data_IF_932596221033
#
_entry.id   IF_932596221033
#
_cell.length_a   1.000
_cell.length_b   1.000
_cell.length_c   1.000
_cell.angle_alpha   90.00
_cell.angle_beta   90.00
_cell.angle_gamma   90.00
#
_symmetry.space_group_name_H-M   'P 1'
#
loop_
_entity.id
_entity.type
_entity.pdbx_description
1 polymer ?
#
# COMPACT_ATOMS: atom_id res chain seq x y z
N UNK A 1 -29.92 13.16 29.70
CA UNK A 1 -29.03 12.92 28.42
C UNK A 1 -29.35 11.33 27.81
N UNK A 2 -30.52 11.38 26.97
CA UNK A 2 -30.73 9.57 26.89
C UNK A 2 -29.16 9.12 26.94
N UNK A 3 -29.31 7.78 27.22
CA UNK A 3 -28.01 6.77 26.96
C UNK A 3 -27.94 6.79 25.21
N UNK A 4 -26.85 6.69 25.17
CA UNK A 4 -26.78 6.32 23.58
C UNK A 4 -27.22 4.39 23.03
N UNK A 5 -27.80 4.03 22.56
CA UNK A 5 -27.92 2.85 22.40
C UNK A 5 -26.96 1.79 21.88
N UNK A 6 -26.87 0.77 22.72
CA UNK A 6 -26.13 -0.63 22.59
C UNK A 6 -26.86 -1.42 21.59
N UNK A 7 -25.84 -1.66 20.65
CA UNK A 7 -26.60 -2.36 20.10
C UNK A 7 -26.52 -4.15 20.63
N UNK A 8 -27.30 -4.40 19.90
CA UNK A 8 -27.76 -6.25 20.09
C UNK A 8 -26.24 -7.24 20.34
N UNK A 9 -26.38 -8.04 21.51
CA UNK A 9 -25.72 -8.82 21.55
C UNK A 9 -25.17 -10.06 20.28
N UNK A 10 -26.34 -9.96 19.20
CA UNK A 10 -26.28 -10.72 17.70
C UNK A 10 -25.52 -9.25 17.14
N UNK A 11 -25.42 -8.54 17.20
CA UNK A 11 -25.26 -7.34 16.13
C UNK A 11 -22.83 -8.33 15.97
N UNK A 12 -22.53 -7.94 14.45
CA UNK A 12 -21.43 -8.43 14.34
C UNK A 12 -20.01 -7.61 15.06
N UNK A 13 -20.37 -6.33 15.40
CA UNK A 13 -19.98 -5.31 15.77
C UNK A 13 -19.42 -5.55 17.39
N UNK A 14 -20.79 -5.72 17.77
CA UNK A 14 -21.36 -6.46 19.23
C UNK A 14 -20.27 -7.87 19.54
N UNK A 15 -20.55 -8.50 18.75
CA UNK A 15 -19.90 -9.83 18.77
C UNK A 15 -18.29 -9.50 18.66
N UNK A 16 -17.82 -8.63 17.33
CA UNK A 16 -16.09 -8.55 17.35
C UNK A 16 -15.73 -7.66 19.18
N UNK A 17 -16.66 -6.99 19.57
CA UNK A 17 -15.80 -6.42 21.10
C UNK A 17 -16.16 -7.21 22.08
N UNK A 18 -17.04 -8.12 22.28
CA UNK A 18 -17.20 -9.40 22.90
C UNK A 18 -15.47 -10.45 22.95
N UNK A 19 -15.43 -10.90 21.34
CA UNK A 19 -14.74 -11.32 20.85
C UNK A 19 -12.70 -10.85 21.39
N UNK A 20 -12.92 -9.38 21.66
CA UNK A 20 -11.31 -8.76 21.70
C UNK A 20 -11.19 -8.06 22.78
N UNK A 21 -12.20 -7.75 23.26
CA UNK A 21 -12.01 -6.61 24.20
C UNK A 21 -11.59 -7.06 25.39
N UNK A 22 -10.10 -6.37 25.43
CA UNK A 22 -9.23 -7.20 26.66
C UNK A 22 -8.23 -8.42 26.47
N UNK A 23 -8.48 -8.78 25.53
CA UNK A 23 -7.44 -9.71 24.54
C UNK A 23 -6.51 -9.65 24.35
N UNK A 24 -5.29 -10.77 24.78
CA UNK A 24 -4.28 -10.30 24.57
C UNK A 24 -3.52 -10.48 22.59
N UNK A 25 -3.03 -10.00 22.13
CA UNK A 25 -2.40 -10.47 20.91
C UNK A 25 -1.62 -11.13 20.36
N UNK A 26 -1.20 -11.34 21.89
CA UNK A 26 0.55 -12.13 21.78
C UNK A 26 -0.27 -13.70 21.50
N UNK A 27 -1.20 -13.72 22.29
CA UNK A 27 -1.91 -15.56 22.86
C UNK A 27 -2.50 -15.50 21.08
N UNK A 28 -2.88 -14.59 20.25
CA UNK A 28 -3.34 -14.60 18.94
C UNK A 28 -2.32 -15.31 17.93
N UNK A 29 -0.96 -14.55 18.11
CA UNK A 29 0.51 -15.00 17.15
C UNK A 29 0.72 -16.12 17.70
N UNK A 30 1.07 -16.08 18.81
CA UNK A 30 1.43 -17.91 19.45
C UNK A 30 0.61 -18.75 18.94
N UNK A 31 -0.47 -18.63 19.25
CA UNK A 31 -1.42 -19.79 18.57
C UNK A 31 -1.86 -19.86 16.88
N UNK A 32 -1.09 -19.27 16.23
CA UNK A 32 -0.60 -18.81 14.91
C UNK A 32 0.37 -19.89 14.72
N UNK A 33 1.71 -19.21 15.18
CA UNK A 33 3.19 -19.90 15.41
C UNK A 33 2.88 -21.34 15.58
N UNK A 34 2.68 -21.90 16.83
CA UNK A 34 1.98 -23.15 17.07
C UNK A 34 1.70 -24.41 16.37
N UNK A 35 0.38 -23.55 15.73
CA UNK A 35 -0.45 -23.91 14.25
C UNK A 35 0.76 -24.17 12.93
N UNK A 36 1.41 -23.38 12.95
CA UNK A 36 2.51 -23.98 11.84
C UNK A 36 3.39 -24.58 12.18
N UNK A 37 3.69 -24.69 13.45
CA UNK A 37 4.91 -25.83 13.45
C UNK A 37 4.05 -27.05 14.15
N UNK A 38 3.12 -27.45 14.34
CA UNK A 38 2.05 -28.48 14.35
C UNK A 38 1.89 -29.06 12.83
N UNK A 39 1.85 -28.64 12.04
CA UNK A 39 1.41 -29.18 10.00
C UNK A 39 2.70 -29.60 10.00
N UNK A 40 3.05 -30.84 9.80
CA UNK A 40 3.64 -31.58 9.65
C UNK A 40 4.60 -30.59 8.32
N UNK A 41 5.12 -31.18 7.68
CA UNK A 41 6.12 -30.55 6.35
C UNK A 41 5.97 -31.82 5.98
N UNK A 42 4.53 -31.99 5.08
CA UNK A 42 4.30 -32.66 3.99
C UNK A 42 5.30 -32.70 2.86
N UNK A 43 6.40 -33.37 2.81
CA UNK A 43 7.99 -33.33 2.20
C UNK A 43 7.37 -33.32 0.62
N UNK A 44 7.97 -32.54 0.22
CA UNK A 44 7.75 -32.33 -1.46
C UNK A 44 8.77 -33.57 -2.38
N UNK A 45 7.81 -35.24 -1.81
CA UNK A 45 8.38 -35.67 -2.60
C UNK A 45 7.15 -35.40 -3.94
N UNK A 46 7.94 -34.91 -4.97
CA UNK A 46 7.30 -35.00 -5.83
C UNK A 46 7.92 -35.98 -7.00
N UNK A 47 8.15 -37.17 -6.68
CA UNK A 47 8.64 -37.93 -7.19
C UNK A 47 7.99 -38.42 -8.91
N UNK A 48 8.71 -38.24 -9.58
CA UNK A 48 8.55 -38.16 -11.25
C UNK A 48 8.37 -39.37 -11.09
N UNK A 49 7.27 -39.85 -11.67
CA UNK A 49 6.67 -40.76 -12.36
C UNK A 49 6.09 -40.41 -14.00
N UNK A 50 7.43 -40.68 -15.03
CA UNK A 50 6.84 -40.45 -16.39
C UNK A 50 6.16 -41.77 -16.34
N UNK A 51 4.91 -41.31 -17.27
CA UNK A 51 3.79 -41.65 -17.91
C UNK A 51 4.02 -41.02 -19.49
N UNK A 52 4.63 -41.79 -20.42
CA UNK A 52 4.05 -41.97 -21.48
C UNK A 52 2.90 -41.55 -22.33
N UNK A 53 2.56 -41.17 -23.07
CA UNK A 53 0.60 -41.10 -23.04
C UNK A 53 0.27 -40.34 -24.08
N UNK A 54 0.69 -40.94 -25.60
CA UNK A 54 0.48 -39.86 -27.05
C UNK A 54 -0.92 -39.31 -26.47
N UNK A 55 -1.27 -38.25 -27.42
CA UNK A 55 -2.59 -38.01 -28.22
C UNK A 55 -1.94 -36.47 -28.86
N UNK A 56 -1.76 -36.38 -30.18
CA UNK A 56 -1.32 -35.29 -30.99
C UNK A 56 -2.79 -34.77 -31.19
N UNK A 57 -3.23 -33.56 -30.54
CA UNK A 57 -4.15 -32.57 -31.69
C UNK A 57 -3.35 -31.32 -32.14
N UNK A 58 -3.19 -31.62 -33.99
CA UNK A 58 -2.62 -30.41 -34.51
C UNK A 58 -3.92 -29.37 -34.43
N UNK A 59 -3.29 -27.76 -34.31
CA UNK A 59 -4.32 -26.79 -34.70
C UNK A 59 -2.84 -25.74 -35.19
N UNK A 60 -3.04 -25.77 -36.40
CA UNK A 60 -2.68 -24.78 -37.07
C UNK A 60 -3.17 -23.33 -37.12
N UNK A 61 -2.09 -22.09 -36.50
CA UNK A 61 -2.31 -21.53 -36.90
C UNK A 61 -1.04 -20.33 -37.28
N UNK A 62 -0.95 -20.31 -38.09
CA UNK A 62 0.09 -19.46 -38.85
C UNK A 62 0.08 -17.80 -37.90
N UNK A 63 1.69 -17.18 -37.46
CA UNK A 63 1.88 -16.32 -38.20
C UNK A 63 3.26 -15.81 -37.32
N UNK A 64 4.39 -15.62 -38.42
CA UNK A 64 5.50 -15.36 -38.27
C UNK A 64 6.01 -13.66 -37.07
N UNK A 65 6.19 -13.10 -36.28
CA UNK A 65 7.30 -11.95 -36.94
C UNK A 65 8.47 -12.10 -35.68
N UNK A 66 9.43 -12.88 -36.11
CA UNK A 66 10.72 -13.14 -35.12
C UNK A 66 11.52 -12.01 -35.78
N UNK A 67 11.60 -11.22 -34.43
CA UNK A 67 12.55 -10.06 -34.47
C UNK A 67 13.47 -10.69 -32.76
N UNK A 68 14.31 -11.70 -33.62
CA UNK A 68 15.79 -11.51 -32.79
C UNK A 68 16.56 -10.14 -32.13
N UNK A 69 16.10 -9.94 -31.46
CA UNK A 69 16.60 -9.04 -30.32
C UNK A 69 17.72 -9.58 -29.47
N UNK A 70 18.72 -9.93 -29.78
CA UNK A 70 19.75 -10.66 -28.35
C UNK A 70 19.87 -9.45 -27.05
N UNK A 71 19.21 -8.93 -26.27
CA UNK A 71 19.68 -8.05 -25.41
C UNK A 71 21.00 -8.64 -24.27
N UNK A 72 21.86 -8.31 -24.37
CA UNK A 72 23.02 -8.81 -23.60
C UNK A 72 22.19 -8.08 -22.09
N UNK A 73 22.56 -9.06 -21.33
CA UNK A 73 21.58 -8.45 -20.23
C UNK A 73 23.12 -8.32 -19.16
N UNK A 74 23.12 -7.01 -18.66
CA UNK A 74 24.51 -7.07 -18.05
C UNK A 74 24.16 -7.09 -16.83
N UNK A 75 24.87 -8.16 -16.13
CA UNK A 75 24.66 -9.17 -15.14
C UNK A 75 25.03 -8.11 -13.56
N UNK A 76 25.70 -7.29 -14.04
CA UNK A 76 25.87 -5.90 -12.98
C UNK A 76 24.83 -5.15 -12.60
N UNK A 77 23.53 -5.86 -13.29
CA UNK A 77 22.65 -4.58 -12.74
C UNK A 77 21.58 -5.08 -11.44
N UNK A 78 21.83 -6.14 -11.12
CA UNK A 78 21.11 -6.94 -10.53
C UNK A 78 21.41 -7.14 -9.06
N UNK A 79 22.43 -6.29 -8.73
CA UNK A 79 23.21 -6.31 -7.29
C UNK A 79 22.12 -5.35 -6.52
N UNK A 80 21.13 -4.39 -6.40
CA UNK A 80 20.20 -3.32 -5.88
C UNK A 80 19.52 -4.27 -4.98
N UNK A 81 19.49 -5.18 -5.34
CA UNK A 81 18.12 -6.07 -4.06
C UNK A 81 18.71 -7.32 -3.67
N UNK A 82 19.99 -7.27 -3.71
CA UNK A 82 20.62 -8.22 -2.08
C UNK A 82 19.54 -7.97 -0.38
N UNK A 83 18.67 -9.08 -1.11
CA UNK A 83 18.20 -9.59 0.31
C UNK A 83 18.75 -10.39 1.42
N UNK A 84 18.49 -9.07 2.64
CA UNK A 84 19.31 -9.84 3.66
C UNK A 84 18.92 -11.27 4.10
N UNK A 85 19.71 -12.06 4.48
CA UNK A 85 19.49 -13.75 4.43
C UNK A 85 18.52 -14.01 5.99
N UNK A 86 18.80 -12.85 7.11
CA UNK A 86 17.74 -13.08 7.98
C UNK A 86 16.40 -12.96 8.25
N UNK A 87 15.73 -12.66 7.12
CA UNK A 87 14.29 -11.76 7.15
C UNK A 87 13.13 -13.67 7.52
N UNK A 88 14.07 -14.30 8.18
CA UNK A 88 12.71 -15.18 8.10
C UNK A 88 11.56 -15.62 8.95
N UNK A 89 12.08 -14.42 9.97
CA UNK A 89 10.29 -14.49 11.07
C UNK A 89 10.62 -12.69 11.34
N UNK A 90 9.43 -12.38 10.97
CA UNK A 90 9.27 -10.92 11.47
C UNK A 90 8.39 -10.78 12.43
N UNK A 91 8.66 -10.42 13.53
CA UNK A 91 8.11 -10.63 14.72
C UNK A 91 6.56 -9.76 14.50
N UNK A 92 5.55 -10.37 15.03
CA UNK A 92 4.26 -9.44 15.16
C UNK A 92 3.47 -9.99 13.82
N UNK A 93 3.71 -10.58 13.21
CA UNK A 93 3.38 -10.90 11.73
C UNK A 93 3.20 -12.25 11.45
N UNK A 94 1.04 -12.56 11.91
CA UNK A 94 0.57 -13.64 11.90
C UNK A 94 -0.88 -13.70 11.39
N UNK A 95 -1.79 -14.22 11.06
CA UNK A 95 -2.91 -13.93 10.34
C UNK A 95 -4.08 -14.13 11.82
N UNK A 96 -4.33 -13.05 11.56
CA UNK A 96 -5.54 -12.48 12.63
C UNK A 96 -7.19 -13.49 12.35
N UNK A 97 -7.73 -14.25 12.67
CA UNK A 97 -8.80 -14.87 12.48
C UNK A 97 -10.04 -13.88 13.38
N UNK A 98 -10.75 -13.61 12.64
CA UNK A 98 -12.15 -12.28 12.73
C UNK A 98 -13.12 -13.35 12.79
N UNK A 99 -13.80 -14.23 12.06
CA UNK A 99 -14.53 -15.16 11.69
C UNK A 99 -15.86 -14.31 12.37
N UNK A 100 -16.69 -13.65 11.75
CA UNK A 100 -17.46 -12.99 12.27
C UNK A 100 -18.27 -12.33 11.38
N UNK A 101 -19.56 -13.18 11.12
CA UNK A 101 -20.30 -12.78 10.02
C UNK A 101 -21.09 -11.63 10.40
N UNK A 102 -21.23 -10.92 8.58
CA UNK A 102 -21.50 -9.71 8.59
C UNK A 102 -20.32 -9.03 8.32
N UNK A 103 -19.21 -8.76 8.69
CA UNK A 103 -18.11 -8.45 8.89
C UNK A 103 -17.57 -8.49 7.35
N UNK A 104 -16.78 -7.44 7.15
CA UNK A 104 -15.71 -7.44 5.53
C UNK A 104 -14.79 -8.43 5.32
N UNK A 105 -14.09 -8.70 6.15
CA UNK A 105 -13.18 -9.65 6.36
C UNK A 105 -13.69 -10.75 7.52
N UNK A 106 -13.15 -11.95 7.37
CA UNK A 106 -12.96 -12.68 7.81
C UNK A 106 -11.86 -13.44 8.62
N UNK A 107 -10.46 -13.40 7.77
CA UNK A 107 -9.04 -13.25 8.13
C UNK A 107 -8.26 -12.19 7.44
N UNK A 108 -7.46 -11.95 8.21
CA UNK A 108 -6.53 -10.74 8.00
C UNK A 108 -5.03 -11.16 8.13
N UNK A 109 -3.94 -10.83 6.88
CA UNK A 109 -2.83 -11.11 7.29
C UNK A 109 -2.30 -9.84 8.31
N UNK A 110 -1.56 -9.59 9.40
CA UNK A 110 -0.69 -8.92 9.92
C UNK A 110 0.42 -8.32 9.78
N UNK A 111 0.91 -7.88 9.57
CA UNK A 111 2.03 -7.14 8.59
C UNK A 111 3.14 -6.75 9.65
N UNK A 112 4.67 -6.55 9.44
CA UNK A 112 5.51 -5.26 10.47
C UNK A 112 4.73 -3.67 10.40
N UNK A 113 4.93 -3.81 9.04
CA UNK A 113 4.25 -2.21 8.74
C UNK A 113 3.26 -1.47 9.43
N UNK A 114 2.35 -2.70 9.20
CA UNK A 114 0.84 -1.78 10.22
C UNK A 114 0.99 -2.16 11.84
N UNK A 115 1.94 -3.17 12.35
CA UNK A 115 2.89 -2.63 13.39
C UNK A 115 3.20 -1.21 13.36
N UNK A 116 3.89 -0.70 12.87
CA UNK A 116 4.81 0.31 12.63
C UNK A 116 4.07 1.49 12.61
N UNK A 117 3.50 1.64 11.83
CA UNK A 117 2.36 2.71 11.62
C UNK A 117 1.54 2.80 13.08
N UNK A 118 0.58 1.68 13.57
CA UNK A 118 0.38 1.96 14.68
C UNK A 118 1.06 2.52 15.93
N UNK A 119 2.14 1.91 15.84
CA UNK A 119 2.88 2.79 17.12
C UNK A 119 3.44 4.05 16.78
N UNK A 120 3.69 4.58 15.48
CA UNK A 120 3.87 5.80 15.42
C UNK A 120 2.74 6.39 15.66
N UNK A 121 1.81 6.39 15.20
CA UNK A 121 0.55 7.18 15.41
C UNK A 121 0.43 6.62 16.84
N UNK A 122 0.09 5.94 17.71
CA UNK A 122 0.00 6.22 18.96
C UNK A 122 1.22 6.85 19.68
N UNK A 123 2.36 6.95 19.61
CA UNK A 123 3.17 7.70 20.20
C UNK A 123 2.80 8.97 19.68
N UNK A 124 2.70 9.17 18.64
CA UNK A 124 1.80 10.75 18.38
C UNK A 124 0.90 11.35 18.93
N UNK A 125 -0.22 10.36 19.39
CA UNK A 125 -1.01 10.45 20.03
C UNK A 125 -0.85 11.15 21.63
N UNK A 126 0.30 9.93 22.06
CA UNK A 126 0.84 10.35 23.65
C UNK A 126 1.79 11.14 23.80
N UNK A 127 2.10 12.10 22.63
CA UNK A 127 2.87 13.41 23.09
C UNK A 127 1.80 14.75 22.73
N UNK A 128 2.69 15.34 24.66
CA UNK A 128 1.55 16.72 24.66
C UNK A 128 2.20 17.26 23.44
N UNK A 129 0.65 17.63 22.94
CA UNK A 129 0.69 18.49 21.77
C UNK A 129 0.92 20.20 22.21
N UNK A 130 1.83 20.70 22.14
CA UNK A 130 2.15 22.46 22.41
C UNK A 130 1.25 23.44 20.89
N UNK A 131 1.11 22.85 20.32
CA UNK A 131 0.03 23.22 19.30
C UNK A 131 -1.00 23.03 19.46
N UNK A 132 -1.20 24.57 19.29
CA UNK A 132 -3.27 24.74 19.31
C UNK A 132 -3.70 24.18 18.56
N UNK A 133 -4.42 22.99 18.26
CA UNK A 133 -5.40 21.92 17.27
C UNK A 133 -5.46 20.81 17.88
N UNK A 134 -6.35 20.16 17.11
CA UNK A 134 -6.72 18.66 17.95
C UNK A 134 -5.56 17.97 17.31
N UNK A 135 -5.27 16.87 17.50
CA UNK A 135 -4.31 16.19 16.62
C UNK A 135 -5.41 15.02 15.55
N UNK A 136 -4.18 14.93 14.30
CA UNK A 136 -5.23 14.34 13.01
C UNK A 136 -3.94 13.58 12.22
N UNK A 137 -4.61 12.27 11.78
CA UNK A 137 -3.32 11.69 11.56
C UNK A 137 -3.93 10.95 10.32
N UNK A 138 -3.40 11.09 8.96
CA UNK A 138 -3.75 10.86 7.74
C UNK A 138 -2.69 9.77 7.68
N UNK A 139 -3.49 8.36 7.17
CA UNK A 139 -2.64 6.68 6.81
C UNK A 139 -3.00 6.80 5.08
N UNK A 140 -1.54 7.04 4.78
CA UNK A 140 -1.93 7.11 3.20
C UNK A 140 -1.00 5.79 2.59
N UNK A 141 -1.01 5.70 1.54
CA UNK A 141 -0.10 5.08 0.48
C UNK A 141 -0.59 4.00 -0.60
N UNK A 142 -0.09 3.50 -1.29
CA UNK A 142 -0.25 3.05 -2.66
C UNK A 142 -1.78 2.45 -2.70
N UNK A 143 -3.04 2.75 -3.85
CA UNK A 143 -3.76 1.43 -3.69
C UNK A 143 -3.35 0.21 -3.97
N UNK A 144 -4.57 -0.27 -2.86
CA UNK A 144 -4.28 -1.62 -3.00
C UNK A 144 -3.21 -2.36 -1.87
N UNK A 145 -2.55 -1.64 -1.37
CA UNK A 145 -1.63 -1.69 0.21
C UNK A 145 -1.80 -2.55 1.85
N UNK A 146 -3.05 -2.59 1.31
CA UNK A 146 -4.40 -2.87 3.10
C UNK A 146 -4.29 -1.76 3.60
N UNK A 147 -4.81 -0.41 3.50
CA UNK A 147 -4.83 0.39 4.12
C UNK A 147 -6.35 0.43 4.93
N UNK A 148 -6.78 -0.34 4.11
CA UNK A 148 -8.47 -0.46 4.90
C UNK A 148 -8.73 -1.70 5.90
N UNK A 149 -7.63 -3.05 5.87
CA UNK A 149 -6.78 -3.96 6.29
C UNK A 149 -6.17 -3.14 7.86
N UNK A 150 -5.16 -2.17 7.77
CA UNK A 150 -4.80 -1.74 8.42
C UNK A 150 -5.89 -1.15 9.40
N UNK A 151 -6.84 -0.49 9.18
CA UNK A 151 -8.28 0.43 10.03
C UNK A 151 -8.97 -0.94 11.13
N UNK A 152 -8.88 -1.97 10.78
CA UNK A 152 -9.27 -3.30 11.46
C UNK A 152 -8.21 -3.67 12.06
N UNK A 153 -7.11 -3.37 11.89
CA UNK A 153 -5.96 -3.95 12.70
C UNK A 153 -5.69 -2.59 13.70
N UNK A 154 -5.82 -1.91 13.57
CA UNK A 154 -6.19 -0.61 14.75
C UNK A 154 -6.82 -0.52 15.66
N UNK A 155 -8.23 -0.99 15.27
CA UNK A 155 -9.33 -0.97 16.41
C UNK A 155 -8.92 -2.34 17.20
N UNK A 156 -8.33 -3.87 16.34
CA UNK A 156 -8.24 -4.67 17.17
C UNK A 156 -7.02 -4.32 18.39
N UNK A 157 -6.58 -3.70 17.79
CA UNK A 157 -5.15 -3.08 18.48
C UNK A 157 -5.96 -1.79 20.13
N UNK A 158 -6.75 -1.06 19.89
CA UNK A 158 -7.21 -0.74 20.99
C UNK A 158 -8.56 -1.67 21.05
N UNK A 159 -8.79 -2.60 21.19
CA UNK A 159 -9.81 -3.42 22.08
C UNK A 159 -9.05 -4.23 22.46
N UNK A 160 -7.73 -4.72 22.21
CA UNK A 160 -7.04 -5.48 22.92
C UNK A 160 -6.39 -4.56 24.37
N UNK A 161 -6.28 -3.49 24.08
CA UNK A 161 -5.97 -2.12 25.33
C UNK A 161 -6.75 -1.69 25.79
N UNK A 162 -7.75 -2.42 25.79
CA UNK A 162 -9.37 -1.59 26.51
C UNK A 162 -9.43 0.08 26.05
N UNK A 163 -8.94 0.70 25.42
CA UNK A 163 -8.94 1.68 24.75
C UNK A 163 -10.03 2.39 23.93
N UNK A 164 -10.83 3.15 24.32
CA UNK A 164 -12.19 3.70 23.73
C UNK A 164 -12.09 3.93 22.84
N UNK A 165 -12.36 3.78 21.25
CA UNK A 165 -12.28 3.74 20.11
C UNK A 165 -13.79 4.25 19.44
N UNK A 166 -14.03 5.20 18.49
CA UNK A 166 -14.90 5.34 17.71
C UNK A 166 -14.65 4.85 16.25
N UNK A 167 -15.48 3.93 15.28
CA UNK A 167 -15.32 3.38 14.19
C UNK A 167 -16.53 3.84 13.30
N UNK A 168 -15.85 4.60 11.98
CA UNK A 168 -17.08 4.64 11.33
C UNK A 168 -17.09 3.89 9.92
N UNK A 169 -18.26 3.35 10.23
CA UNK A 169 -18.41 2.56 8.95
C UNK A 169 -19.91 2.29 8.65
N UNK A 170 -20.30 1.94 7.61
CA UNK A 170 -22.11 2.06 7.00
C UNK A 170 -22.58 3.81 7.26
N UNK A 171 -21.92 4.83 7.13
CA UNK A 171 -21.89 5.90 7.28
C UNK A 171 -22.70 6.06 8.80
N UNK A 172 -22.65 5.14 9.51
CA UNK A 172 -22.57 5.45 11.16
C UNK A 172 -21.31 5.42 12.16
N UNK A 173 -21.81 5.87 13.22
CA UNK A 173 -20.15 5.99 14.21
C UNK A 173 -20.76 4.88 15.34
N UNK A 174 -19.56 4.23 15.61
CA UNK A 174 -20.18 3.18 16.69
C UNK A 174 -18.86 3.17 17.73
N UNK A 175 -18.86 3.52 19.08
CA UNK A 175 -18.14 4.00 19.71
C UNK A 175 -18.36 2.49 20.65
N UNK A 176 -17.17 1.89 20.49
CA UNK A 176 -16.28 0.81 21.57
C UNK A 176 -16.15 1.11 23.10
N UNK A 177 -16.57 0.92 23.88
CA UNK A 177 -16.30 1.18 25.21
C UNK A 177 -15.93 -0.10 26.33
N UNK A 178 -16.04 0.42 27.51
CA UNK A 178 -15.95 -0.96 28.65
C UNK A 178 -16.93 -1.90 28.48
N UNK A 179 -18.05 -1.32 28.84
CA UNK A 179 -19.27 -1.68 28.49
C UNK A 179 -19.98 -2.44 27.19
N UNK A 180 -19.32 -2.18 26.05
CA UNK A 180 -20.53 -2.63 24.91
C UNK A 180 -19.83 -1.61 23.72
N UNK A 181 -20.74 -1.89 22.78
CA UNK A 181 -20.62 -1.11 21.50
C UNK A 181 -21.87 -0.29 21.29
N UNK A 182 -21.72 1.10 21.19
CA UNK A 182 -22.39 2.29 21.05
C UNK A 182 -23.13 2.94 19.48
N UNK A 183 -24.17 2.40 18.97
CA UNK A 183 -24.59 3.72 18.03
C UNK A 183 -24.65 4.94 18.36
N UNK A 184 -23.85 5.63 17.74
CA UNK A 184 -23.29 7.04 18.18
C UNK A 184 -24.60 7.57 17.24
N UNK A 185 -25.36 9.14 17.85
CA UNK A 185 -26.50 9.61 16.64
C UNK A 185 -25.63 10.65 15.74
N UNK A 186 -25.92 10.94 14.85
CA UNK A 186 -24.94 12.01 13.90
C UNK A 186 -24.65 13.21 14.49
N UNK A 187 -25.72 14.00 15.33
CA UNK A 187 -25.72 15.22 16.29
C UNK A 187 -25.14 15.01 17.13
N UNK A 188 -24.45 13.55 17.53
CA UNK A 188 -23.85 13.76 19.07
C UNK A 188 -22.81 15.01 19.61
N UNK A 189 -23.47 15.19 21.09
CA UNK A 189 -22.56 16.39 21.16
C UNK A 189 -21.55 15.90 22.01
N UNK A 190 -20.34 16.45 20.84
CA UNK A 190 -18.34 16.50 21.83
C UNK A 190 -18.45 16.55 22.71
N UNK A 191 -19.36 18.10 23.44
CA UNK A 191 -18.63 18.09 24.71
C UNK A 191 -19.23 17.14 25.66
N UNK A 192 -19.73 15.66 25.23
CA UNK A 192 -19.61 14.37 26.49
C UNK A 192 -18.74 13.92 26.67
N UNK A 193 -17.46 14.42 25.64
CA UNK A 193 -16.50 13.07 25.61
C UNK A 193 -15.27 13.82 26.59
N UNK A 194 -14.24 13.24 27.44
CA UNK A 194 -13.33 13.60 28.47
C UNK A 194 -12.33 13.83 27.90
N UNK A 195 -12.21 13.16 26.87
CA UNK A 195 -10.78 12.90 26.47
C UNK A 195 -10.83 13.05 25.08
N UNK A 196 -9.62 13.02 24.63
CA UNK A 196 -9.21 12.68 22.99
C UNK A 196 -9.62 11.05 22.63
N UNK A 197 -11.13 10.84 21.83
CA UNK A 197 -11.02 9.38 21.72
C UNK A 197 -10.29 9.01 19.85
N UNK A 198 -9.83 8.02 19.55
CA UNK A 198 -9.39 7.46 18.35
C UNK A 198 -10.08 7.28 17.48
N UNK A 199 -10.37 7.99 16.52
CA UNK A 199 -11.99 8.38 15.86
C UNK A 199 -11.37 7.65 14.37
N UNK A 200 -11.64 5.73 14.08
CA UNK A 200 -11.11 5.37 12.60
C UNK A 200 -11.96 5.85 11.65
N UNK A 201 -11.72 6.11 10.74
CA UNK A 201 -12.32 6.68 9.45
C UNK A 201 -11.44 5.86 8.41
N UNK A 202 -12.14 5.04 7.40
CA UNK A 202 -11.39 4.41 6.42
C UNK A 202 -12.13 5.07 5.01
N UNK A 203 -11.54 5.98 4.15
CA UNK A 203 -11.94 6.20 3.16
C UNK A 203 -12.75 5.44 2.29
N UNK A 204 -13.24 4.09 2.51
CA UNK A 204 -13.95 3.14 1.48
C UNK A 204 -15.25 3.53 2.06
N UNK A 205 -15.30 3.90 3.42
CA UNK A 205 -16.74 4.15 4.14
C UNK A 205 -16.91 5.77 3.72
N UNK A 206 -16.19 5.81 3.32
CA UNK A 206 -16.36 7.73 3.78
C UNK A 206 -15.54 8.16 2.62
N UNK A 207 -15.83 8.14 1.14
CA UNK A 207 -15.40 8.31 -0.66
C UNK A 207 -15.71 9.97 -0.37
N UNK A 208 -16.20 10.67 0.19
CA UNK A 208 -16.18 12.52 -0.10
C UNK A 208 -15.37 13.18 0.78
N UNK A 209 -14.29 11.88 1.83
CA UNK A 209 -13.45 12.39 3.19
C UNK A 209 -14.19 12.36 4.29
N UNK A 210 -13.49 12.88 5.11
CA UNK A 210 -14.14 12.93 6.71
C UNK A 210 -15.32 13.50 6.75
N UNK A 211 -16.39 13.06 7.27
CA UNK A 211 -17.77 13.58 7.87
C UNK A 211 -17.40 15.12 8.49
N UNK A 212 -18.18 15.91 7.94
CA UNK A 212 -17.71 17.34 8.66
C UNK A 212 -17.96 17.08 9.79
N UNK A 213 -18.92 16.40 10.65
CA UNK A 213 -19.03 15.97 11.97
C UNK A 213 -18.14 15.59 13.01
N UNK A 214 -17.06 14.90 11.81
CA UNK A 214 -15.69 13.96 12.80
C UNK A 214 -14.88 14.91 12.32
N UNK A 215 -14.79 15.76 11.60
CA UNK A 215 -13.18 16.41 10.93
C UNK A 215 -13.57 17.60 12.79
N UNK A 216 -11.72 17.18 13.22
CA UNK A 216 -11.53 17.88 14.41
C UNK A 216 -11.39 18.97 14.45
N UNK A 217 -12.39 19.73 15.15
CA UNK A 217 -12.44 21.20 15.33
C UNK A 217 -12.83 21.89 16.45
N UNK A 218 -11.74 21.71 17.50
CA UNK A 218 -12.21 21.85 18.67
C UNK A 218 -12.72 20.91 19.66
N UNK A 219 -13.14 19.65 19.09
CA UNK A 219 -13.94 18.03 19.72
C UNK A 219 -12.29 17.89 20.13
N UNK A 220 -12.60 16.90 21.03
CA UNK A 220 -11.96 15.67 21.63
C UNK A 220 -12.18 14.37 20.93
N UNK A 221 -11.99 14.44 19.79
CA UNK A 221 -11.66 13.69 18.50
C UNK A 221 -10.39 13.33 17.77
N UNK A 222 -9.52 12.81 18.13
CA UNK A 222 -8.10 12.41 17.72
C UNK A 222 -8.69 11.11 16.20
N UNK A 223 -8.51 12.00 15.28
CA UNK A 223 -9.33 11.37 13.60
C UNK A 223 -7.95 10.99 13.15
N UNK A 224 -8.22 9.89 12.95
CA UNK A 224 -7.45 9.23 11.97
C UNK A 224 -7.94 8.42 10.28
N UNK A 225 -7.69 8.98 9.29
CA UNK A 225 -8.35 8.82 8.46
C UNK A 225 -7.58 7.69 7.31
N UNK A 226 -7.49 6.99 7.20
CA UNK A 226 -6.87 5.94 6.31
C UNK A 226 -7.50 6.24 4.57
N UNK A 227 -6.60 6.78 4.14
CA UNK A 227 -6.94 7.09 2.48
C UNK A 227 -5.57 6.74 1.26
N UNK A 228 -6.08 6.73 -0.24
CA UNK A 228 -5.18 6.61 -1.06
C UNK A 228 -4.62 8.45 -1.15
N UNK A 229 -3.64 8.38 -1.60
CA UNK A 229 -2.64 9.63 -1.36
C UNK A 229 -2.93 10.60 -2.71
N UNK A 230 -4.88 11.14 -2.83
CA UNK A 230 -5.69 11.70 -3.39
C UNK A 230 -5.79 12.93 -2.71
N UNK A 231 -5.61 14.14 -2.79
CA UNK A 231 -5.62 15.45 -2.14
C UNK A 231 -7.12 15.91 -2.29
N UNK A 232 -8.45 15.66 -3.16
CA UNK A 232 -9.84 15.84 -2.87
C UNK A 232 -9.88 14.83 -1.74
N UNK A 233 -9.87 14.00 -1.26
CA UNK A 233 -10.41 13.16 -0.06
C UNK A 233 -9.75 13.99 1.19
N UNK A 234 -8.73 14.80 1.25
CA UNK A 234 -8.43 15.13 2.87
C UNK A 234 -8.26 16.46 2.79
N UNK A 235 -8.48 17.50 1.37
CA UNK A 235 -8.76 18.54 1.37
C UNK A 235 -9.86 19.50 2.68
N UNK A 236 -10.39 18.90 2.79
CA UNK A 236 -11.28 18.97 4.10
C UNK A 236 -10.81 19.05 5.33
N UNK A 237 -9.86 18.14 5.52
CA UNK A 237 -8.95 18.21 6.87
C UNK A 237 -8.11 19.37 6.77
N UNK A 238 -7.16 19.75 5.75
CA UNK A 238 -6.15 20.43 5.45
C UNK A 238 -6.45 21.81 5.62
N UNK A 239 -7.85 22.28 5.39
CA UNK A 239 -8.45 23.52 5.78
C UNK A 239 -8.63 23.69 6.99
N UNK A 240 -8.98 22.93 7.83
CA UNK A 240 -9.11 23.15 9.01
C UNK A 240 -8.16 22.31 10.25
N UNK A 241 -6.90 21.18 9.86
CA UNK A 241 -6.02 21.06 10.96
C UNK A 241 -5.01 20.89 9.93
N UNK A 242 -3.68 20.35 10.29
CA UNK A 242 -2.88 19.90 9.56
C UNK A 242 -2.14 18.70 10.41
N UNK A 243 -3.06 17.49 9.60
CA UNK A 243 -2.96 16.59 9.97
C UNK A 243 -1.24 15.77 8.96
N UNK A 244 -0.82 15.35 10.69
CA UNK A 244 0.53 14.33 10.48
C UNK A 244 0.34 13.54 9.55
N UNK A 245 0.86 12.97 8.39
CA UNK A 245 0.81 12.53 6.90
C UNK A 245 1.38 11.17 7.65
N UNK A 246 0.82 10.08 7.99
CA UNK A 246 1.83 8.64 7.83
C UNK A 246 1.52 8.18 6.50
N UNK A 247 2.66 7.60 5.91
CA UNK A 247 2.55 7.02 4.79
C UNK A 247 2.80 5.48 5.35
N UNK A 248 1.99 4.63 4.67
CA UNK A 248 2.53 2.99 4.63
C UNK A 248 3.02 2.89 3.46
N UNK A 249 4.59 1.86 3.55
CA UNK A 249 5.03 1.47 2.04
C UNK A 249 4.62 0.16 1.53
N UNK A 250 4.73 0.24 0.69
CA UNK A 250 4.67 -0.85 0.20
C UNK A 250 5.12 -2.45 0.43
N UNK A 251 4.58 -3.43 0.14
CA UNK A 251 4.74 -4.83 0.38
C UNK A 251 5.97 -5.28 0.00
N UNK A 252 6.94 -6.05 1.13
CA UNK A 252 7.85 -6.98 0.64
C UNK A 252 7.65 -8.48 -0.01
N UNK A 253 8.43 -8.65 -1.03
CA UNK A 253 8.00 -10.02 -1.96
C UNK A 253 7.89 -11.34 -0.35
N UNK A 254 8.07 -11.56 0.29
CA UNK A 254 7.72 -12.14 1.09
C UNK A 254 7.01 -12.28 2.13
N UNK A 255 6.41 -10.87 1.96
CA UNK A 255 5.31 -10.98 2.62
C UNK A 255 3.95 -11.54 2.15
N UNK A 256 4.05 -10.62 0.76
CA UNK A 256 2.84 -11.48 -0.15
C UNK A 256 2.43 -12.46 -0.32
N UNK A 257 3.91 -13.33 -0.05
CA UNK A 257 3.88 -14.81 -0.60
C UNK A 257 3.35 -15.60 0.87
N UNK A 258 3.64 -14.85 2.02
CA UNK A 258 3.35 -14.88 3.59
C UNK A 258 2.19 -14.79 3.62
N UNK A 259 1.13 -13.81 2.94
CA UNK A 259 -0.35 -13.43 3.22
C UNK A 259 -1.06 -14.17 2.24
N UNK A 260 -0.22 -14.79 1.10
CA UNK A 260 -1.00 -15.69 0.18
C UNK A 260 -1.25 -16.96 0.81
N UNK A 261 -1.13 -17.34 2.19
CA UNK A 261 -1.05 -18.51 2.97
C UNK A 261 -2.74 -18.46 3.71
N UNK A 262 -2.95 -17.54 3.59
CA UNK A 262 -4.61 -17.35 3.99
C UNK A 262 -4.93 -18.02 3.07
N UNK A 263 -5.00 -18.16 1.99
CA UNK A 263 -6.12 -18.85 1.31
C UNK A 263 -5.77 -20.28 0.95
N UNK A 264 -6.78 -21.09 0.18
CA UNK A 264 -6.93 -22.66 0.20
C UNK A 264 -5.23 -22.47 -0.60
N UNK A 265 -4.95 -24.00 -0.32
CA UNK A 265 -3.88 -24.46 -0.63
C UNK A 265 -4.24 -24.57 -2.35
N UNK A 266 -3.24 -24.11 -3.26
CA UNK A 266 -3.69 -24.32 -4.79
C UNK A 266 -4.43 -22.90 -5.34
N UNK A 267 -5.16 -22.41 -4.40
CA UNK A 267 -5.80 -21.16 -5.12
C UNK A 267 -4.70 -19.63 -5.55
N UNK A 268 -3.81 -19.79 -4.98
CA UNK A 268 -2.85 -18.93 -5.58
C UNK A 268 -1.68 -19.60 -5.49
N UNK A 269 -0.72 -19.07 -6.81
CA UNK A 269 0.29 -19.80 -7.76
C UNK A 269 1.40 -18.74 -6.98
N UNK A 270 2.40 -19.35 -6.49
CA UNK A 270 3.55 -18.72 -5.99
C UNK A 270 4.24 -17.99 -7.24
N UNK A 271 4.57 -18.82 -8.39
CA UNK A 271 5.15 -18.55 -9.66
C UNK A 271 4.19 -17.43 -10.28
N UNK A 272 3.48 -17.20 -10.27
CA UNK A 272 2.19 -15.95 -10.90
C UNK A 272 2.30 -15.31 -9.63
N UNK A 273 2.45 -15.08 -8.56
CA UNK A 273 2.52 -13.97 -7.61
C UNK A 273 3.91 -13.74 -8.25
N UNK A 274 4.91 -13.78 -8.31
CA UNK A 274 6.30 -13.56 -8.01
C UNK A 274 6.09 -12.94 -9.44
N UNK A 275 5.64 -13.44 -10.91
CA UNK A 275 5.57 -12.93 -12.09
C UNK A 275 4.37 -11.53 -12.05
N UNK A 276 3.48 -11.60 -11.41
CA UNK A 276 2.44 -9.86 -11.40
C UNK A 276 3.55 -8.91 -10.53
N UNK A 277 4.37 -9.55 -8.94
CA UNK A 277 4.96 -8.45 -8.48
C UNK A 277 6.07 -7.61 -8.99
N UNK A 278 6.96 -8.61 -10.25
CA UNK A 278 7.77 -7.84 -11.13
C UNK A 278 7.56 -7.25 -12.11
N UNK A 279 6.01 -7.95 -12.77
CA UNK A 279 5.42 -6.96 -13.72
C UNK A 279 4.98 -5.48 -12.74
N UNK A 280 3.78 -5.74 -12.36
CA UNK A 280 2.52 -4.79 -11.62
C UNK A 280 3.05 -4.44 -10.87
N UNK A 281 3.87 -5.00 -9.97
CA UNK A 281 3.96 -4.26 -8.44
C UNK A 281 3.90 -4.93 -7.20
N UNK A 282 4.12 -4.30 -5.84
CA UNK A 282 4.15 -4.43 -4.66
C UNK A 282 3.07 -4.57 -3.76
N UNK A 283 1.82 -4.85 -4.50
CA UNK A 283 0.34 -4.92 -3.97
C UNK A 283 -0.19 -6.35 -3.99
N UNK A 284 -0.82 -6.67 -2.56
CA UNK A 284 -1.33 -7.62 -2.12
C UNK A 284 -2.83 -8.13 -3.49
N UNK A 285 -3.23 -6.80 -3.80
CA UNK A 285 -4.65 -6.68 -4.49
C UNK A 285 -4.12 -7.08 -5.96
N UNK A 286 -3.06 -6.96 -6.51
CA UNK A 286 -2.32 -7.35 -7.65
C UNK A 286 -1.57 -8.75 -7.50
N UNK A 287 -1.28 -9.41 -6.73
CA UNK A 287 -0.24 -10.31 -6.50
C UNK A 287 -1.65 -11.35 -5.87
N UNK A 288 -2.29 -11.32 -5.17
CA UNK A 288 -3.70 -12.14 -4.76
C UNK A 288 -4.90 -11.99 -5.32
N UNK A 289 -5.39 -11.02 -4.76
CA UNK A 289 -6.82 -11.11 -5.12
C UNK A 289 -7.12 -11.00 -6.36
N UNK A 290 -5.99 -10.34 -7.54
CA UNK A 290 -6.55 -10.55 -9.33
C UNK A 290 -6.23 -12.16 -9.88
N UNK A 291 -5.45 -12.83 -8.82
CA UNK A 291 -5.02 -14.04 -9.53
C UNK A 291 -6.60 -14.92 -9.18
N UNK A 292 -7.31 -14.32 -8.43
CA UNK A 292 -8.69 -15.33 -8.41
C UNK A 292 -9.94 -14.32 -8.86
N UNK A 293 -9.40 -13.27 -9.90
CA UNK A 293 -10.30 -12.62 -10.83
C UNK A 293 -9.42 -12.50 -11.81
N UNK A 294 -9.77 -13.06 -13.09
CA UNK A 294 -9.26 -12.84 -14.02
C UNK A 294 -9.82 -11.67 -14.59
N UNK A 295 -10.95 -11.42 -14.54
CA UNK A 295 -11.64 -9.93 -15.04
C UNK A 295 -11.24 -8.51 -14.30
N UNK A 296 -10.74 -8.68 -13.34
CA UNK A 296 -10.12 -7.89 -12.56
C UNK A 296 -8.72 -7.33 -13.20
N UNK A 297 -7.93 -8.40 -13.20
CA UNK A 297 -6.61 -8.61 -13.66
C UNK A 297 -6.60 -7.67 -15.34
N UNK A 298 -7.35 -8.33 -16.29
CA UNK A 298 -7.79 -8.13 -17.68
C UNK A 298 -8.05 -6.38 -17.61
N UNK A 299 -8.61 -6.16 -16.89
CA UNK A 299 -9.26 -4.58 -16.73
C UNK A 299 -7.98 -3.61 -16.19
N UNK A 300 -7.25 -4.14 -15.00
CA UNK A 300 -6.09 -3.73 -14.69
C UNK A 300 -4.85 -3.39 -15.47
N UNK A 301 -4.46 -4.39 -16.35
CA UNK A 301 -4.21 -4.57 -17.47
C UNK A 301 -4.46 -3.49 -18.82
N UNK A 302 -5.39 -3.53 -19.09
CA UNK A 302 -6.16 -2.55 -20.12
C UNK A 302 -5.79 -1.04 -19.39
N UNK A 303 -6.30 -0.68 -18.57
CA UNK A 303 -6.14 0.42 -17.14
C UNK A 303 -4.70 0.94 -17.48
N UNK A 304 -3.52 0.13 -17.16
CA UNK A 304 -2.45 0.18 -17.28
C UNK A 304 -1.75 1.17 -18.77
N UNK A 305 -2.65 -0.10 -19.81
CA UNK A 305 -2.02 0.34 -21.10
C UNK A 305 -2.52 1.81 -21.49
N UNK A 306 -3.56 1.89 -20.96
CA UNK A 306 -3.93 3.25 -21.09
C UNK A 306 -3.50 4.15 -20.79
N UNK A 307 -3.47 3.96 -19.57
CA UNK A 307 -2.62 5.15 -18.58
C UNK A 307 -1.07 5.39 -19.40
N UNK A 308 -0.01 4.75 -19.37
CA UNK A 308 1.00 4.83 -19.82
C UNK A 308 0.41 5.45 -21.48
N UNK A 309 -0.14 4.98 -22.30
CA UNK A 309 -0.23 5.92 -23.18
C UNK A 309 -1.10 7.19 -23.55
N UNK A 310 -1.43 8.14 -22.60
CA UNK A 310 -1.98 9.10 -22.30
C UNK A 310 -1.10 9.83 -21.41
N UNK A 311 -0.12 9.55 -21.14
CA UNK A 311 0.94 10.01 -20.22
C UNK A 311 1.68 11.18 -20.87
N UNK A 312 1.63 12.43 -20.96
CA UNK A 312 1.67 13.82 -21.06
C UNK A 312 3.60 14.07 -20.25
N UNK A 313 3.92 15.13 -20.45
CA UNK A 313 5.13 15.66 -20.04
C UNK A 313 4.39 16.62 -18.46
N UNK A 314 3.44 17.28 -18.83
CA UNK A 314 2.23 18.06 -17.67
C UNK A 314 2.12 17.05 -16.84
N UNK A 315 1.17 15.68 -16.98
CA UNK A 315 1.39 14.83 -15.72
C UNK A 315 2.73 14.13 -15.23
N UNK A 316 3.72 14.48 -15.84
CA UNK A 316 4.92 13.73 -15.00
C UNK A 316 5.63 15.04 -14.13
N UNK A 317 5.17 16.56 -14.57
CA UNK A 317 5.83 17.51 -14.01
C UNK A 317 4.88 17.67 -12.48
N UNK A 318 3.54 17.53 -12.47
CA UNK A 318 2.63 17.61 -11.93
C UNK A 318 3.00 16.35 -10.71
N UNK A 319 3.49 15.40 -10.99
CA UNK A 319 3.90 14.06 -10.38
C UNK A 319 5.08 14.36 -9.41
N UNK A 320 5.97 15.36 -9.77
CA UNK A 320 7.26 15.51 -8.93
C UNK A 320 6.71 16.52 -7.85
N UNK A 321 6.11 17.64 -8.43
CA UNK A 321 5.06 18.73 -7.75
C UNK A 321 4.73 18.23 -6.19
N UNK A 322 3.57 17.32 -6.61
CA UNK A 322 3.24 16.21 -5.34
C UNK A 322 4.05 15.85 -4.86
N UNK A 323 5.22 15.37 -4.99
CA UNK A 323 5.52 14.79 -4.24
C UNK A 323 6.92 15.59 -3.15
N UNK A 324 7.08 16.67 -4.14
CA UNK A 324 7.78 17.90 -3.31
C UNK A 324 7.16 18.37 -1.87
N UNK A 325 5.92 18.53 -2.54
CA UNK A 325 4.61 19.54 -1.25
C UNK A 325 4.73 19.25 -0.27
N UNK A 326 4.78 17.68 -0.46
CA UNK A 326 3.91 16.28 0.80
C UNK A 326 2.62 16.44 0.44
N UNK A 327 1.85 17.34 -0.32
CA UNK A 327 0.42 16.93 -1.13
C UNK A 327 0.82 16.06 -1.79
N UNK A 328 0.25 14.48 -1.33
CA UNK A 328 0.80 13.49 -1.94
C UNK A 328 -0.15 13.84 -3.22
N UNK A 329 -0.86 13.93 -3.53
CA UNK A 329 -2.05 14.07 -4.76
C UNK A 329 -1.25 13.05 -5.93
N UNK A 330 -1.62 11.87 -5.65
CA UNK A 330 -0.63 10.60 -7.05
C UNK A 330 -2.83 10.67 -7.28
N UNK A 331 -2.97 11.08 -9.06
CA UNK A 331 -3.78 10.89 -9.33
C UNK A 331 -4.16 9.34 -9.91
N UNK A 332 -5.12 9.04 -10.77
CA UNK A 332 -5.64 8.10 -10.91
C UNK A 332 -4.80 7.23 -11.65
N UNK A 333 -4.12 8.20 -13.05
CA UNK A 333 -3.03 8.00 -13.87
C UNK A 333 -1.63 8.10 -13.03
N UNK A 334 -1.18 8.30 -12.25
CA UNK A 334 0.33 8.08 -11.67
C UNK A 334 0.17 6.61 -10.34
N UNK A 335 -0.76 6.43 -10.00
CA UNK A 335 -1.30 5.86 -9.39
C UNK A 335 -1.03 3.87 -9.89
N UNK A 336 -0.96 3.61 -11.06
CA UNK A 336 -0.39 2.66 -12.09
C UNK A 336 0.90 2.98 -12.64
N UNK A 337 1.38 3.84 -12.50
CA UNK A 337 3.22 4.19 -13.30
C UNK A 337 4.07 4.28 -12.62
N UNK A 338 3.63 4.70 -10.80
CA UNK A 338 4.52 5.60 -10.00
C UNK A 338 4.35 5.01 -8.24
N UNK A 339 5.18 4.55 -7.73
CA UNK A 339 4.79 3.92 -6.28
C UNK A 339 5.34 5.13 -5.28
N UNK A 340 4.49 5.25 -4.52
CA UNK A 340 4.55 5.74 -3.18
C UNK A 340 5.36 5.30 -2.12
N UNK A 341 6.62 5.87 -1.82
CA UNK A 341 7.50 5.47 -0.97
C UNK A 341 7.49 6.16 0.12
N UNK A 342 8.15 5.76 1.43
CA UNK A 342 8.77 6.79 2.46
C UNK A 342 10.40 6.56 2.04
N UNK A 343 11.21 7.77 2.63
CA UNK A 343 12.03 8.09 2.72
C UNK A 343 12.89 6.68 3.51
N UNK A 344 12.22 7.22 5.11
CA UNK A 344 12.89 6.44 6.21
C UNK A 344 11.99 4.64 5.99
N UNK A 345 12.41 3.87 6.19
CA UNK A 345 12.11 2.64 6.96
C UNK A 345 11.38 2.81 7.91
N UNK A 346 11.88 3.55 8.95
CA UNK A 346 11.36 3.19 10.30
C UNK A 346 10.68 4.51 10.99
N UNK A 347 10.64 5.50 10.13
CA UNK A 347 9.58 7.34 10.39
C UNK A 347 8.78 6.78 9.48
N UNK A 348 7.46 6.66 10.05
CA UNK A 348 6.44 6.79 9.04
C UNK A 348 6.14 8.04 8.68
N UNK A 349 6.50 8.96 8.90
CA UNK A 349 5.90 10.43 8.83
C UNK A 349 7.00 10.99 7.97
N UNK A 350 8.23 10.34 7.77
CA UNK A 350 9.16 11.09 7.13
C UNK A 350 8.55 11.19 5.63
N UNK A 351 9.77 12.15 4.73
CA UNK A 351 9.04 12.37 3.23
C UNK A 351 8.81 10.99 2.49
N UNK A 352 7.91 11.60 1.46
CA UNK A 352 7.51 10.47 0.37
C UNK A 352 8.01 10.40 -0.68
N UNK A 353 9.05 9.47 -0.99
CA UNK A 353 9.48 9.49 -2.23
C UNK A 353 8.49 8.18 -3.49
N UNK A 354 8.79 9.20 -4.76
CA UNK A 354 8.09 8.62 -6.41
C UNK A 354 9.05 8.21 -6.94
N UNK A 355 8.68 6.92 -6.53
CA UNK A 355 9.46 5.79 -7.63
C UNK A 355 8.67 4.95 -8.52
N UNK A 356 9.54 4.33 -9.94
CA UNK A 356 8.82 3.51 -11.30
C UNK A 356 8.12 2.70 -9.77
N UNK A 357 7.27 1.77 -10.39
CA UNK A 357 6.28 1.29 -9.57
C UNK A 357 7.24 -1.04 -9.68
N UNK A 358 7.51 -0.71 -11.15
CA UNK A 358 8.55 -1.61 -11.07
C UNK A 358 9.49 -1.57 -12.76
N UNK A 359 10.90 -2.05 -12.86
CA UNK A 359 11.60 -1.76 -13.97
C UNK A 359 11.02 -2.13 -15.18
N UNK A 360 9.42 -2.99 -15.41
CA UNK A 360 8.83 -3.30 -16.56
C UNK A 360 7.95 -2.10 -16.55
N UNK A 361 7.46 -1.31 -15.89
CA UNK A 361 7.00 -0.27 -15.85
C UNK A 361 8.04 1.20 -16.26
N UNK A 362 9.03 0.90 -15.30
CA UNK A 362 10.21 2.14 -15.99
C UNK A 362 10.55 2.10 -17.18
N UNK A 363 10.59 1.09 -18.07
CA UNK A 363 11.39 0.05 -19.48
C UNK A 363 10.20 0.67 -20.23
N UNK A 364 8.91 0.73 -20.05
CA UNK A 364 7.64 1.12 -20.92
C UNK A 364 7.33 2.36 -20.67
N UNK A 365 7.63 3.31 -20.03
CA UNK A 365 7.52 4.51 -19.51
C UNK A 365 8.29 5.22 -20.29
N UNK A 366 10.16 4.80 -20.31
CA UNK A 366 10.75 5.67 -21.19
C UNK A 366 11.08 5.28 -22.62
N UNK A 367 10.03 4.05 -23.25
CA UNK A 367 9.69 3.83 -23.79
C UNK A 367 8.20 5.00 -24.71
N UNK A 368 7.82 5.09 -23.62
CA UNK A 368 6.77 6.05 -24.27
C UNK A 368 7.05 7.24 -24.02
N UNK A 369 8.51 7.93 -23.56
CA UNK A 369 8.87 9.05 -23.46
C UNK A 369 9.61 9.73 -23.91
N UNK A 370 10.16 8.19 -25.25
CA UNK A 370 10.72 8.46 -26.04
C UNK A 370 10.27 9.28 -27.52
N UNK A 371 8.88 9.08 -27.29
CA UNK A 371 7.94 10.09 -28.27
C UNK A 371 7.69 11.53 -27.47
N UNK A 372 8.68 12.42 -26.83
CA UNK A 372 8.46 13.59 -26.18
C UNK A 372 9.50 13.87 -26.97
N UNK A 373 9.15 15.29 -26.84
CA UNK A 373 10.47 16.70 -27.29
C UNK A 373 11.75 16.48 -27.00
N UNK A 374 12.66 16.19 -27.16
CA UNK A 374 13.96 16.11 -26.71
C UNK A 374 14.00 17.23 -25.25
N UNK A 375 13.90 18.51 -26.30
CA UNK A 375 13.65 19.85 -25.09
C UNK A 375 13.05 19.56 -23.47
N UNK A 376 11.62 18.75 -23.65
CA UNK A 376 10.85 18.25 -23.02
C UNK A 376 11.45 17.41 -22.08
N UNK A 377 11.66 16.33 -22.36
CA UNK A 377 12.58 15.12 -21.55
C UNK A 377 14.19 16.03 -20.85
N UNK A 378 14.99 16.69 -21.78
CA UNK A 378 15.74 17.01 -20.93
C UNK A 378 15.24 18.50 -19.34
N UNK A 379 14.16 18.90 -19.81
CA UNK A 379 13.44 19.68 -19.08
C UNK A 379 13.25 19.02 -17.54
N UNK A 380 12.07 17.84 -18.05
CA UNK A 380 11.90 16.77 -17.02
C UNK A 380 13.14 15.85 -16.35
N UNK A 381 14.15 15.68 -16.85
CA UNK A 381 15.06 14.98 -16.65
C UNK A 381 15.87 15.98 -15.00
N UNK A 382 15.87 17.18 -15.69
CA UNK A 382 16.94 18.52 -14.66
C UNK A 382 15.79 18.73 -14.01
N UNK A 383 14.26 18.80 -13.80
CA UNK A 383 13.68 18.83 -12.74
C UNK A 383 13.84 17.71 -11.52
N UNK A 384 13.52 16.28 -11.94
CA UNK A 384 13.29 15.36 -11.09
C UNK A 384 14.75 14.87 -10.48
N UNK A 385 15.82 15.41 -11.47
CA UNK A 385 17.00 15.45 -10.63
C UNK A 385 17.85 15.80 -9.55
N UNK A 386 17.22 17.34 -9.51
CA UNK A 386 17.27 18.07 -8.52
C UNK A 386 16.72 17.90 -7.10
N UNK A 387 15.73 16.78 -6.93
CA UNK A 387 15.20 17.03 -6.00
C UNK A 387 15.22 15.63 -5.92
N UNK A 388 15.40 15.26 -4.45
CA UNK A 388 15.66 14.01 -3.41
C UNK A 388 14.64 13.15 -3.93
N UNK A 389 13.74 13.40 -3.89
CA UNK A 389 12.28 12.74 -3.85
C UNK A 389 12.16 12.05 -5.40
N UNK A 390 12.47 12.48 -6.42
CA UNK A 390 13.09 12.33 -7.88
C UNK A 390 13.72 11.90 -8.19
N UNK A 391 14.71 11.51 -8.02
CA UNK A 391 15.63 10.66 -8.40
C UNK A 391 15.72 9.52 -9.24
N UNK A 392 15.21 8.68 -8.59
CA UNK A 392 14.56 7.47 -9.21
C UNK A 392 13.96 7.66 -10.15
N UNK A 393 13.13 8.71 -10.63
CA UNK A 393 12.23 8.53 -11.35
C UNK A 393 12.95 9.63 -12.73
N UNK A 394 14.17 10.34 -12.46
CA UNK A 394 14.89 10.49 -13.51
C UNK A 394 15.56 10.08 -14.29
N UNK A 395 15.90 8.54 -13.48
CA UNK A 395 16.34 7.39 -14.61
C UNK A 395 15.39 7.55 -16.08
N UNK A 396 14.22 7.10 -15.82
CA UNK A 396 13.56 7.19 -16.84
C UNK A 396 13.83 8.12 -17.69
N UNK A 397 13.97 9.14 -17.90
CA UNK A 397 13.99 10.38 -18.65
C UNK A 397 14.97 10.55 -19.29
N UNK A 398 16.57 9.81 -18.51
CA UNK A 398 17.76 9.70 -18.40
C UNK A 398 17.81 8.17 -19.85
N UNK A 399 17.47 7.10 -19.61
CA UNK A 399 17.14 5.87 -20.50
C UNK A 399 16.55 6.51 -21.82
N UNK A 400 15.39 7.34 -21.56
CA UNK A 400 14.88 7.42 -22.91
C UNK A 400 15.65 8.85 -24.13
N UNK A 401 16.56 9.71 -22.93
CA UNK A 401 17.49 10.53 -23.54
C UNK A 401 18.18 9.92 -24.43
N UNK A 402 19.32 8.60 -23.63
CA UNK A 402 20.66 7.87 -24.31
C UNK A 402 19.96 7.28 -25.35
N UNK A 403 18.92 6.62 -25.59
CA UNK A 403 18.44 5.87 -26.13
C UNK A 403 17.83 6.32 -27.94
N UNK A 404 17.99 7.79 -27.33
CA UNK A 404 17.10 8.49 -28.85
C UNK A 404 18.62 9.28 -29.07
N UNK A 405 19.68 9.35 -28.47
CA UNK A 405 20.61 10.35 -29.04
C UNK A 405 21.72 8.57 -29.80
N UNK A 406 21.18 7.60 -29.44
CA UNK A 406 21.64 6.42 -29.68
C UNK A 406 21.46 6.36 -31.27
N UNK A 407 20.09 6.66 -31.42
CA UNK A 407 19.61 6.08 -32.54
C UNK A 407 19.39 7.31 -33.47
N UNK A 408 19.63 8.34 -33.18
CA UNK A 408 20.45 9.91 -34.02
C UNK A 408 21.81 9.56 -34.52
N UNK A 409 22.24 8.77 -33.77
CA UNK A 409 23.84 8.28 -34.15
C UNK A 409 24.75 9.43 -33.60
N UNK A 410 24.53 10.46 -32.72
CA UNK A 410 25.47 11.47 -32.09
C UNK A 410 26.23 10.69 -31.48
N UNK A 411 27.60 11.18 -31.55
CA UNK A 411 29.09 11.12 -31.17
C UNK A 411 29.27 11.02 -30.12
N UNK A 412 29.04 10.50 -28.70
CA UNK A 412 29.48 10.91 -27.50
C UNK A 412 31.10 10.64 -27.41
N UNK A 413 32.05 11.82 -26.75
CA UNK A 413 33.14 11.74 -26.36
C UNK A 413 32.71 11.06 -24.76
N UNK A 414 33.56 10.09 -24.66
CA UNK A 414 33.10 9.23 -23.17
C UNK A 414 34.08 9.82 -22.36
N UNK A 415 33.46 10.58 -21.61
CA UNK A 415 34.16 11.50 -20.17
C UNK A 415 34.83 10.37 -18.99
N UNK A 416 35.92 9.83 -18.88
CA UNK A 416 35.97 9.04 -17.85
C UNK A 416 35.77 9.12 -16.65
N UNK A 417 34.65 8.45 -15.98
CA UNK A 417 34.26 8.52 -14.59
C UNK A 417 35.87 8.99 -13.73
N UNK A 418 35.84 10.10 -13.24
CA UNK A 418 36.89 10.26 -12.36
C UNK A 418 36.28 9.70 -10.76
N UNK A 419 36.87 9.04 -10.28
CA UNK A 419 36.52 8.79 -8.77
C UNK A 419 36.55 9.77 -7.64
N UNK A 420 35.57 10.20 -7.23
CA UNK A 420 35.52 11.23 -6.20
C UNK A 420 36.27 10.89 -5.16
N UNK A 421 37.44 11.06 -4.96
CA UNK A 421 38.10 10.86 -3.77
C UNK A 421 37.51 11.27 -2.62
N UNK A 422 37.02 10.42 -1.82
CA UNK A 422 36.62 11.07 -0.43
C UNK A 422 37.57 12.31 0.29
N UNK A 423 36.21 13.33 0.25
CA UNK A 423 36.92 14.54 0.77
C UNK A 423 36.00 14.52 2.73
#
# INVERSE_FOLDING_TARGET
MEPWPILDKDDPLALLHAKFWGKNMEDEEQRWLDAQQATPATGSEFGLRDQEGEERVDVVMNEKMVVEETAVVDENMNKATTMDPDDDIIPGCYMLDINIDGLKYSKLWIRAEYIRVFNSVNAYYDEPTSTPGAPCVVVTGQPGIGKSVWVYYALRRCLAERKPVIWYSKRCCYMFAEDGVYEMPADFQRANLKSYIWTLVDSDEAPDGVPPYLVPHRTPLFVIFSTSPRDDRWSRLHKTVRPMVAIMNPWKRKEILRAATIYPLGCISESRTNEIFDQLGPTPRLCIDYQLNSKAMSRYESNLRTALSKVTSNDLELLLITACDGDLGIDTLSDKIALLSRESLDDVYSQGMVIPITPYIQSRLSNRCRNLERKELLRLYKAFARVPEGRTMAGVFFDALGQTALQEGITHELVPMVKLDEA
#
